data_IF_070383843897
#
_entry.id   IF_070383843897
#
_cell.length_a   1.000
_cell.length_b   1.000
_cell.length_c   1.000
_cell.angle_alpha   90.00
_cell.angle_beta   90.00
_cell.angle_gamma   90.00
#
_symmetry.space_group_name_H-M   'P 1'
#
loop_
_entity.id
_entity.type
_entity.pdbx_description
1 polymer ?
#
# COMPACT_ATOMS: atom_id res chain seq x y z
N UNK A 1 -47.07 -45.95 -12.93
CA UNK A 1 -46.38 -45.21 -13.85
C UNK A 1 -47.20 -43.71 -13.50
N UNK A 2 -46.27 -42.58 -13.58
CA UNK A 2 -46.05 -41.48 -13.97
C UNK A 2 -47.03 -40.39 -13.29
N UNK A 3 -46.79 -40.04 -11.71
CA UNK A 3 -46.94 -38.79 -11.18
C UNK A 3 -46.64 -38.25 -10.44
N UNK A 4 -45.22 -38.59 -10.20
CA UNK A 4 -44.67 -38.51 -8.81
C UNK A 4 -42.97 -37.00 -9.36
N UNK A 5 -43.16 -36.91 -10.09
CA UNK A 5 -41.83 -36.28 -10.79
C UNK A 5 -41.93 -35.00 -11.72
N UNK A 6 -43.15 -34.24 -11.09
CA UNK A 6 -42.99 -32.56 -11.23
C UNK A 6 -42.81 -31.25 -10.38
N UNK A 7 -43.00 -31.85 -9.09
CA UNK A 7 -42.85 -31.00 -8.24
C UNK A 7 -40.86 -30.57 -7.42
N UNK A 8 -40.26 -31.20 -8.03
CA UNK A 8 -38.86 -30.68 -7.66
C UNK A 8 -38.61 -29.55 -8.63
N UNK A 9 -38.81 -29.61 -9.83
CA UNK A 9 -38.27 -28.73 -10.55
C UNK A 9 -38.76 -27.31 -10.30
N UNK A 10 -39.79 -27.32 -9.58
CA UNK A 10 -40.36 -25.84 -9.18
C UNK A 10 -39.75 -25.13 -8.05
N UNK A 11 -39.08 -25.70 -7.35
CA UNK A 11 -38.06 -25.79 -6.10
C UNK A 11 -36.66 -24.71 -6.62
N UNK A 12 -36.51 -25.25 -7.69
CA UNK A 12 -34.85 -24.88 -8.22
C UNK A 12 -34.91 -23.73 -9.08
N UNK A 13 -36.25 -22.84 -9.04
CA UNK A 13 -36.40 -21.68 -10.19
C UNK A 13 -36.84 -20.57 -9.37
N UNK A 14 -36.92 -21.12 -7.73
CA UNK A 14 -37.31 -19.88 -6.81
C UNK A 14 -35.81 -19.44 -6.34
N UNK A 15 -34.96 -19.69 -6.84
CA UNK A 15 -33.37 -19.54 -5.96
C UNK A 15 -32.23 -18.65 -6.65
N UNK A 16 -32.95 -18.01 -7.81
CA UNK A 16 -32.44 -17.29 -8.89
C UNK A 16 -32.69 -15.81 -9.23
N UNK A 17 -33.79 -15.13 -8.06
CA UNK A 17 -33.94 -13.51 -7.99
C UNK A 17 -33.38 -13.08 -6.75
N UNK A 18 -32.40 -13.17 -5.92
CA UNK A 18 -32.08 -12.53 -5.15
C UNK A 18 -31.02 -11.20 -5.75
N UNK A 19 -31.62 -10.53 -6.63
CA UNK A 19 -30.81 -9.00 -6.97
C UNK A 19 -30.58 -8.40 -5.84
N UNK A 20 -29.56 -8.92 -5.36
CA UNK A 20 -28.91 -7.81 -4.14
C UNK A 20 -29.35 -6.43 -4.55
N UNK A 21 -30.71 -5.48 -4.75
CA UNK A 21 -30.54 -4.80 -4.71
C UNK A 21 -30.42 -4.81 -3.14
N UNK A 22 -29.21 -4.30 -2.66
CA UNK A 22 -28.38 -3.37 -1.88
C UNK A 22 -29.21 -2.42 -2.36
N UNK A 23 -30.16 -1.73 -1.94
CA UNK A 23 -30.42 -0.04 -2.11
C UNK A 23 -29.18 0.67 -1.80
N UNK A 24 -28.79 0.75 -3.09
CA UNK A 24 -27.49 1.44 -2.74
C UNK A 24 -27.64 2.61 -1.61
N UNK A 25 -26.58 2.17 -0.47
CA UNK A 25 -26.79 2.76 0.57
C UNK A 25 -25.72 4.35 0.30
N UNK A 26 -26.74 5.24 0.20
CA UNK A 26 -26.37 6.79 -0.33
C UNK A 26 -25.21 6.85 0.96
N UNK A 27 -23.77 6.50 0.68
CA UNK A 27 -22.91 6.71 1.35
C UNK A 27 -22.08 8.23 1.04
N UNK A 28 -22.94 9.01 2.57
CA UNK A 28 -22.42 10.27 2.27
C UNK A 28 -22.64 11.56 0.80
N UNK A 29 -22.45 12.26 1.21
CA UNK A 29 -23.21 13.56 0.33
C UNK A 29 -21.59 14.32 -0.18
N UNK A 30 -21.18 14.17 -1.49
CA UNK A 30 -19.89 14.85 -1.90
C UNK A 30 -19.70 16.77 -1.78
N UNK A 31 -19.99 17.09 -0.68
CA UNK A 31 -20.29 18.51 -0.19
C UNK A 31 -21.78 18.82 -0.63
N UNK A 32 -21.51 20.12 0.40
CA UNK A 32 -22.45 20.91 0.74
C UNK A 32 -22.39 22.84 0.94
N UNK A 33 -23.46 23.18 0.24
CA UNK A 33 -23.65 24.75 0.95
C UNK A 33 -24.18 25.07 1.52
N UNK A 34 -24.21 26.13 2.80
CA UNK A 34 -24.64 26.62 3.18
C UNK A 34 -25.52 27.68 2.59
N UNK A 35 -26.90 27.66 2.25
CA UNK A 35 -27.38 28.23 1.81
C UNK A 35 -28.54 29.45 2.85
N UNK A 36 -28.06 30.50 3.04
CA UNK A 36 -28.41 31.56 4.71
C UNK A 36 -29.55 32.50 3.86
N UNK A 37 -30.22 32.76 4.16
CA UNK A 37 -31.74 34.12 3.93
C UNK A 37 -31.64 35.33 4.57
N UNK A 38 -30.98 36.22 4.85
CA UNK A 38 -30.76 37.59 5.36
C UNK A 38 -31.31 38.35 4.40
N UNK A 39 -32.19 39.29 5.24
CA UNK A 39 -32.55 40.65 5.32
C UNK A 39 -33.27 40.44 3.20
N UNK A 40 -33.71 39.44 3.03
CA UNK A 40 -34.11 39.06 1.68
C UNK A 40 -33.21 39.16 0.79
N UNK A 41 -31.68 38.32 1.13
CA UNK A 41 -30.92 38.22 0.15
C UNK A 41 -30.49 37.01 0.62
N UNK A 42 -30.53 36.35 -0.63
CA UNK A 42 -29.45 34.57 -0.34
C UNK A 42 -28.26 34.57 -0.61
N UNK A 43 -27.63 34.21 0.29
CA UNK A 43 -26.17 34.06 0.00
C UNK A 43 -25.87 32.54 0.37
N UNK A 44 -25.08 31.78 -0.62
CA UNK A 44 -24.55 30.91 -0.68
C UNK A 44 -22.65 30.63 -0.38
N UNK A 45 -22.85 29.47 0.79
CA UNK A 45 -20.94 29.47 0.90
C UNK A 45 -20.99 28.27 1.30
N UNK A 46 -19.82 27.85 0.81
CA UNK A 46 -19.31 26.39 0.85
C UNK A 46 -19.32 25.80 2.03
N UNK A 47 -19.58 24.64 2.88
CA UNK A 47 -20.03 24.08 4.01
C UNK A 47 -18.75 23.96 4.97
N UNK A 48 -17.33 23.61 3.74
CA UNK A 48 -16.42 23.43 4.50
C UNK A 48 -15.86 24.46 4.99
N UNK A 49 -16.06 25.38 4.48
CA UNK A 49 -15.20 26.88 4.62
C UNK A 49 -15.82 27.60 5.52
N UNK A 50 -17.57 27.39 5.36
CA UNK A 50 -18.12 27.94 6.73
C UNK A 50 -17.51 27.04 8.31
N UNK A 51 -17.63 25.83 8.18
CA UNK A 51 -16.63 25.11 9.49
C UNK A 51 -15.30 25.58 9.60
N UNK A 52 -14.25 25.83 8.83
CA UNK A 52 -13.23 26.31 9.22
C UNK A 52 -13.29 27.40 9.22
N UNK A 53 -14.33 28.32 9.35
CA UNK A 53 -14.03 29.75 9.41
C UNK A 53 -14.91 30.10 11.18
N UNK A 54 -15.40 28.93 11.57
CA UNK A 54 -16.27 28.84 13.14
C UNK A 54 -15.22 28.04 13.73
N UNK A 55 -14.64 27.39 13.46
CA UNK A 55 -13.48 26.42 14.89
C UNK A 55 -12.36 27.69 14.26
N UNK A 56 -12.16 28.25 15.72
CA UNK A 56 -11.06 28.87 16.54
C UNK A 56 -10.05 28.43 16.58
N UNK A 57 -10.01 27.30 16.09
CA UNK A 57 -8.27 26.09 16.27
C UNK A 57 -7.87 27.13 14.54
N UNK A 58 -8.35 27.20 13.28
CA UNK A 58 -8.21 27.56 12.37
C UNK A 58 -7.94 28.82 12.44
N UNK A 59 -7.24 30.07 12.38
CA UNK A 59 -6.72 31.46 12.16
C UNK A 59 -7.80 32.12 10.87
N UNK A 60 -8.97 32.46 11.27
CA UNK A 60 -9.78 32.40 10.17
C UNK A 60 -9.18 33.70 9.55
N UNK A 61 -8.79 34.31 9.59
CA UNK A 61 -7.39 35.02 8.83
C UNK A 61 -7.31 34.74 7.46
N UNK A 62 -7.04 33.55 7.32
CA UNK A 62 -5.81 33.28 6.62
C UNK A 62 -5.98 32.52 5.94
N UNK A 63 -7.49 31.84 5.35
CA UNK A 63 -7.91 30.58 4.53
C UNK A 63 -7.35 30.90 3.57
N UNK A 64 -6.01 29.98 2.84
CA UNK A 64 -5.82 30.16 1.23
C UNK A 64 -6.22 29.02 0.39
N UNK A 65 -7.53 29.80 -0.38
CA UNK A 65 -7.58 29.05 -1.76
C UNK A 65 -6.95 28.34 -2.53
N UNK A 66 -5.71 29.02 -2.49
CA UNK A 66 -4.54 28.25 -3.20
C UNK A 66 -4.27 29.41 -4.72
N UNK A 67 -3.27 28.81 -5.65
CA UNK A 67 -2.95 29.90 -6.89
C UNK A 67 -3.88 29.44 -8.05
N UNK A 68 -4.37 30.38 -8.87
CA UNK A 68 -4.85 30.02 -10.28
C UNK A 68 -6.33 31.46 -10.44
N UNK A 69 -6.61 31.16 -11.31
CA UNK A 69 -7.89 31.81 -12.30
C UNK A 69 -9.47 30.86 -12.47
N UNK A 70 -8.58 29.72 -12.55
CA UNK A 70 -9.98 28.65 -12.14
C UNK A 70 -9.78 27.46 -11.11
N UNK A 71 -11.22 27.07 -10.53
CA UNK A 71 -11.53 26.38 -9.66
C UNK A 71 -10.76 24.60 -10.05
N UNK A 72 -10.48 24.17 -10.86
CA UNK A 72 -9.90 23.44 -11.24
C UNK A 72 -7.77 23.85 -10.71
N UNK A 73 -7.37 24.88 -11.31
CA UNK A 73 -5.86 25.27 -10.77
C UNK A 73 -6.13 25.60 -9.56
N UNK A 74 -6.73 26.37 -8.91
CA UNK A 74 -6.84 26.21 -7.15
C UNK A 74 -6.75 25.07 -6.74
N UNK A 75 -7.46 24.05 -6.44
CA UNK A 75 -7.70 22.33 -6.41
C UNK A 75 -5.89 22.17 -6.11
N UNK A 76 -5.66 22.04 -7.79
CA UNK A 76 -4.33 21.91 -7.53
C UNK A 76 -3.31 22.62 -7.05
N UNK A 77 -3.65 23.74 -6.99
CA UNK A 77 -2.25 24.64 -6.07
C UNK A 77 -2.83 23.95 -4.39
N UNK A 78 -4.05 23.89 -4.41
CA UNK A 78 -4.48 23.56 -2.49
C UNK A 78 -3.50 22.10 -2.24
N UNK A 79 -3.13 21.14 -3.35
CA UNK A 79 -3.13 19.71 -3.55
C UNK A 79 -1.74 20.04 -3.33
N UNK A 80 -0.87 20.81 -3.51
CA UNK A 80 0.41 20.66 -3.83
C UNK A 80 1.28 20.88 -2.29
N UNK A 81 -0.08 21.35 -1.40
CA UNK A 81 0.86 21.39 0.13
C UNK A 81 0.82 20.42 0.85
N UNK A 82 0.63 18.75 0.15
CA UNK A 82 1.22 17.67 0.72
C UNK A 82 2.23 16.91 -0.02
N UNK A 83 2.38 17.61 -1.46
CA UNK A 83 3.15 16.97 -2.44
C UNK A 83 4.60 16.30 -1.93
N UNK A 84 5.30 17.39 -0.70
CA UNK A 84 6.33 17.01 0.16
C UNK A 84 6.88 16.46 0.94
N UNK A 85 5.23 15.92 1.81
CA UNK A 85 5.35 14.89 2.69
C UNK A 85 4.22 13.87 2.42
N UNK A 86 3.81 13.57 1.69
CA UNK A 86 2.90 12.43 1.15
C UNK A 86 3.06 12.43 -0.72
N UNK A 87 3.95 11.97 -1.45
CA UNK A 87 4.12 12.60 -2.42
C UNK A 87 2.92 11.11 -3.04
N UNK A 88 2.68 10.40 -3.21
CA UNK A 88 1.93 9.01 -3.44
C UNK A 88 0.57 9.88 -3.67
N UNK A 89 0.02 10.60 -2.57
CA UNK A 89 -1.30 10.27 -2.18
C UNK A 89 -1.73 12.03 -3.10
N UNK A 90 -0.39 12.93 -2.97
CA UNK A 90 -0.49 14.10 -4.10
C UNK A 90 -0.88 13.22 -5.38
N UNK A 91 0.00 12.67 -5.65
CA UNK A 91 -0.21 12.26 -7.47
C UNK A 91 -1.37 11.95 -7.67
N UNK A 92 -2.11 11.13 -7.10
CA UNK A 92 -3.46 10.24 -7.03
C UNK A 92 -4.36 11.63 -6.72
N UNK A 93 -4.03 12.34 -6.24
CA UNK A 93 -5.10 13.64 -5.85
C UNK A 93 -4.89 14.48 -7.03
N UNK A 94 -4.09 14.98 -8.08
CA UNK A 94 -3.98 15.58 -8.86
C UNK A 94 -4.56 14.78 -10.12
N UNK A 95 -4.44 13.38 -10.38
CA UNK A 95 -4.86 12.63 -11.35
C UNK A 95 -6.30 12.65 -11.27
N UNK A 96 -7.04 12.53 -9.79
CA UNK A 96 -8.01 13.02 -10.08
C UNK A 96 -8.95 14.04 -10.22
N UNK A 97 -8.06 14.82 -9.97
CA UNK A 97 -8.59 16.34 -10.01
C UNK A 97 -8.57 17.05 -11.26
N UNK A 98 -7.80 16.31 -12.51
CA UNK A 98 -7.98 16.68 -13.83
C UNK A 98 -8.57 15.92 -14.72
N UNK A 99 -8.99 14.64 -13.96
CA UNK A 99 -10.68 13.80 -14.53
C UNK A 99 -12.17 14.48 -14.03
N UNK A 100 -11.45 15.33 -12.82
CA UNK A 100 -12.93 16.01 -12.29
C UNK A 100 -14.39 16.24 -13.39
N UNK A 101 -13.94 17.13 -14.35
CA UNK A 101 -14.77 17.65 -14.89
C UNK A 101 -15.26 16.42 -16.20
N UNK A 102 -14.55 15.81 -16.82
CA UNK A 102 -14.79 14.52 -17.31
C UNK A 102 -15.59 13.36 -17.53
N UNK A 103 -15.91 13.57 -15.43
CA UNK A 103 -16.38 12.52 -14.12
C UNK A 103 -17.75 13.19 -13.80
N UNK A 104 -17.81 15.13 -14.67
CA UNK A 104 -18.73 15.67 -14.01
C UNK A 104 -20.25 16.02 -14.67
N UNK A 105 -21.42 15.56 -14.21
CA UNK A 105 -22.63 15.96 -14.76
C UNK A 105 -23.62 16.86 -13.91
N UNK A 106 -23.57 18.39 -14.88
CA UNK A 106 -24.10 19.49 -14.34
C UNK A 106 -26.03 18.73 -14.67
N UNK A 107 -26.80 19.22 -13.53
CA UNK A 107 -28.19 18.89 -13.56
C UNK A 107 -28.95 19.96 -12.80
N UNK A 108 -29.84 19.96 -13.29
CA UNK A 108 -30.86 21.15 -12.41
C UNK A 108 -32.52 20.22 -11.93
N UNK A 109 -32.10 19.06 -12.24
CA UNK A 109 -33.49 18.18 -12.53
C UNK A 109 -33.72 17.36 -11.48
N UNK A 110 -32.49 16.79 -10.67
CA UNK A 110 -32.94 15.82 -9.51
C UNK A 110 -31.68 16.43 -8.87
N UNK A 111 -31.19 17.65 -7.72
CA UNK A 111 -30.75 18.26 -6.46
C UNK A 111 -30.20 16.50 -5.74
N UNK A 112 -29.13 16.54 -5.77
CA UNK A 112 -28.63 15.56 -5.22
C UNK A 112 -29.39 15.07 -3.67
N UNK A 113 -29.82 13.91 -2.97
CA UNK A 113 -30.77 14.01 -1.67
C UNK A 113 -29.81 14.35 -0.81
N UNK A 114 -30.45 15.04 0.28
CA UNK A 114 -29.25 15.18 1.79
C UNK A 114 -29.77 13.81 2.25
N UNK A 115 -28.14 13.64 2.85
CA UNK A 115 -27.53 12.51 3.52
C UNK A 115 -27.36 13.06 4.75
N UNK A 116 -27.52 12.18 6.00
CA UNK A 116 -27.13 12.31 7.42
C UNK A 116 -25.60 12.74 7.66
N UNK A 117 -24.51 13.27 6.78
CA UNK A 117 -23.21 13.98 7.00
C UNK A 117 -22.73 14.86 8.08
N UNK A 118 -23.79 15.59 8.35
CA UNK A 118 -23.78 16.25 9.34
C UNK A 118 -23.94 16.07 10.97
N UNK A 119 -22.27 15.97 11.41
CA UNK A 119 -22.13 15.28 12.85
C UNK A 119 -21.82 16.59 13.96
N UNK A 120 -22.15 18.07 13.36
CA UNK A 120 -21.94 18.88 14.02
C UNK A 120 -23.19 19.93 13.05
N UNK A 121 -24.13 19.87 13.90
CA UNK A 121 -25.40 20.38 13.28
C UNK A 121 -25.42 22.26 13.94
N UNK A 122 -24.27 22.85 13.33
CA UNK A 122 -23.85 24.18 14.04
C UNK A 122 -24.04 24.40 12.53
N UNK A 123 -25.34 24.76 12.16
CA UNK A 123 -26.09 25.36 10.87
C UNK A 123 -26.86 26.79 11.84
N UNK A 124 -25.94 27.61 11.34
CA UNK A 124 -27.09 29.34 11.83
C UNK A 124 -28.55 28.93 11.95
N UNK A 125 -29.56 29.80 12.49
CA UNK A 125 -30.82 30.20 12.18
C UNK A 125 -30.91 30.66 10.69
N UNK A 126 -31.83 30.78 10.30
CA UNK A 126 -32.42 31.01 8.80
C UNK A 126 -31.07 30.53 7.81
N UNK A 127 -30.52 29.63 7.78
CA UNK A 127 -29.70 28.88 6.74
C UNK A 127 -29.98 27.14 7.16
N UNK A 128 -29.99 26.56 5.82
CA UNK A 128 -30.39 25.43 5.08
C UNK A 128 -29.30 24.43 4.55
N UNK A 129 -28.35 23.52 4.63
CA UNK A 129 -27.73 23.15 4.36
C UNK A 129 -28.03 22.15 2.74
N UNK A 130 -27.67 22.86 1.47
CA UNK A 130 -28.21 22.58 0.25
C UNK A 130 -26.67 21.33 0.01
N UNK A 131 -27.31 20.41 -1.10
CA UNK A 131 -26.19 19.37 -1.28
C UNK A 131 -25.81 20.18 -2.97
N UNK A 132 -24.42 20.26 -3.12
CA UNK A 132 -23.79 21.03 -4.29
C UNK A 132 -23.70 19.96 -5.04
N UNK A 133 -22.50 18.86 -4.32
CA UNK A 133 -22.17 17.70 -5.56
C UNK A 133 -22.60 16.29 -4.69
N UNK A 134 -22.65 15.49 -5.62
CA UNK A 134 -23.16 14.23 -4.85
C UNK A 134 -21.68 12.75 -6.09
N UNK A 135 -21.14 12.42 -5.42
CA UNK A 135 -20.48 11.25 -6.20
C UNK A 135 -21.52 10.16 -6.05
N UNK A 136 -22.12 9.98 -7.23
CA UNK A 136 -22.56 8.48 -7.79
C UNK A 136 -21.71 7.07 -8.56
N UNK A 137 -21.41 6.26 -7.98
CA UNK A 137 -20.57 5.32 -8.94
C UNK A 137 -19.32 5.93 -9.45
N UNK A 138 -18.53 7.23 -8.61
CA UNK A 138 -17.02 7.47 -9.54
C UNK A 138 -17.89 8.60 -10.57
N UNK A 139 -18.73 9.18 -10.43
CA UNK A 139 -19.09 9.99 -11.08
C UNK A 139 -19.73 11.30 -10.36
N UNK A 140 -19.55 12.64 -10.54
CA UNK A 140 -19.75 13.73 -10.12
C UNK A 140 -21.12 14.35 -10.62
N UNK A 141 -22.47 14.29 -9.55
CA UNK A 141 -23.47 15.33 -10.39
C UNK A 141 -23.45 16.24 -9.41
N UNK A 142 -23.80 17.34 -9.83
CA UNK A 142 -23.41 18.74 -9.93
C UNK A 142 -24.75 19.66 -9.97
N UNK A 143 -25.25 20.06 -8.52
CA UNK A 143 -26.46 20.50 -8.63
C UNK A 143 -25.70 22.30 -9.31
N UNK A 144 -26.15 22.55 -10.69
CA UNK A 144 -25.72 23.79 -11.83
C UNK A 144 -26.83 25.29 -11.00
N UNK A 145 -27.66 24.65 -10.54
CA UNK A 145 -27.98 26.17 -9.78
C UNK A 145 -27.34 27.07 -8.66
N UNK A 146 -26.98 25.70 -7.61
CA UNK A 146 -25.76 26.41 -6.63
C UNK A 146 -24.77 26.76 -7.40
N UNK A 147 -23.95 25.78 -7.86
CA UNK A 147 -22.81 25.69 -8.57
C UNK A 147 -22.79 27.35 -9.14
N UNK A 148 -23.55 27.84 -9.80
CA UNK A 148 -23.63 29.00 -10.45
C UNK A 148 -23.26 30.32 -9.72
N UNK A 149 -23.83 30.24 -8.68
CA UNK A 149 -23.57 31.17 -7.03
C UNK A 149 -22.49 31.04 -6.82
N UNK A 150 -21.78 30.04 -6.99
CA UNK A 150 -20.35 29.74 -6.18
C UNK A 150 -19.37 30.40 -6.92
N UNK A 151 -18.25 31.08 -6.55
CA UNK A 151 -17.40 31.51 -6.75
C UNK A 151 -16.45 30.85 -7.30
N UNK A 152 -14.69 31.19 -7.89
CA UNK A 152 -13.85 30.29 -8.28
C UNK A 152 -13.46 29.32 -6.95
N UNK A 153 -13.17 30.18 -5.77
CA UNK A 153 -12.66 29.54 -4.39
C UNK A 153 -13.27 28.61 -3.79
N UNK A 154 -14.85 28.68 -3.87
CA UNK A 154 -15.92 27.79 -3.33
C UNK A 154 -15.74 26.63 -4.27
N UNK A 155 -16.16 26.76 -5.46
CA UNK A 155 -15.93 25.59 -6.48
C UNK A 155 -14.52 24.80 -5.97
N UNK A 156 -13.64 25.52 -6.18
CA UNK A 156 -12.11 24.90 -5.36
C UNK A 156 -12.17 24.00 -4.32
N UNK A 157 -12.89 24.55 -3.34
CA UNK A 157 -12.87 23.88 -2.14
C UNK A 157 -13.46 22.31 -2.32
N UNK A 158 -14.81 22.71 -3.02
CA UNK A 158 -15.46 21.10 -3.03
C UNK A 158 -15.06 20.50 -4.24
N UNK A 159 -14.35 20.67 -4.90
CA UNK A 159 -13.40 20.34 -5.99
C UNK A 159 -12.35 19.15 -4.87
N UNK A 160 -11.57 20.00 -3.77
CA UNK A 160 -10.86 19.07 -2.79
C UNK A 160 -11.93 18.08 -2.14
N UNK A 161 -12.56 18.74 -1.78
CA UNK A 161 -13.55 17.88 -1.10
C UNK A 161 -13.91 16.35 -1.22
N UNK A 162 -14.45 16.30 -2.93
CA UNK A 162 -14.45 15.44 -3.32
C UNK A 162 -13.48 14.48 -3.84
N UNK A 163 -12.45 14.85 -4.02
CA UNK A 163 -10.87 14.43 -4.33
C UNK A 163 -10.81 13.42 -3.29
N UNK A 164 -10.88 14.03 -1.83
CA UNK A 164 -10.64 13.52 -0.72
C UNK A 164 -11.33 12.41 -0.03
N UNK A 165 -12.65 12.96 -0.84
CA UNK A 165 -14.15 11.76 -0.59
C UNK A 165 -14.03 10.50 -1.60
N UNK A 166 -13.29 10.44 -2.47
CA UNK A 166 -12.76 9.73 -3.56
C UNK A 166 -12.22 8.63 -2.79
N UNK A 167 -10.80 8.93 -1.60
CA UNK A 167 -10.03 8.08 -1.31
C UNK A 167 -10.95 7.69 0.25
N UNK A 168 -11.75 8.43 0.89
CA UNK A 168 -12.62 8.01 2.02
C UNK A 168 -13.35 7.21 1.56
N UNK A 169 -13.85 6.93 0.61
CA UNK A 169 -15.22 6.16 0.31
C UNK A 169 -14.22 4.67 -0.21
N UNK A 170 -13.10 5.22 -0.64
CA UNK A 170 -12.28 3.80 -1.34
C UNK A 170 -12.27 2.19 -0.34
N UNK A 171 -12.60 1.44 -1.02
CA UNK A 171 -13.43 -0.15 -0.12
C UNK A 171 -11.30 -0.31 1.21
N UNK A 172 -10.74 0.62 0.95
CA UNK A 172 -10.11 0.17 2.19
C UNK A 172 -10.34 1.39 3.37
N UNK A 173 -10.85 2.29 2.97
CA UNK A 173 -10.77 3.57 4.02
C UNK A 173 -12.37 3.64 4.26
N UNK A 174 -13.42 2.87 3.41
CA UNK A 174 -15.17 2.94 4.14
C UNK A 174 -15.34 3.88 4.94
N UNK A 175 -15.17 5.20 4.79
CA UNK A 175 -15.49 6.19 5.55
C UNK A 175 -17.36 6.65 5.15
N UNK A 176 -18.03 6.13 6.44
CA UNK A 176 -19.46 6.10 6.09
C UNK A 176 -20.25 7.62 5.46
N UNK A 177 -19.38 8.48 6.14
CA UNK A 177 -19.90 10.07 6.16
C UNK A 177 -18.32 10.80 5.70
N UNK A 178 -18.64 12.24 5.18
CA UNK A 178 -17.65 13.14 4.84
C UNK A 178 -17.25 13.55 6.01
N UNK A 179 -17.59 13.68 7.37
CA UNK A 179 -17.29 14.40 8.32
C UNK A 179 -15.54 14.58 8.44
N UNK A 180 -14.41 13.68 7.78
CA UNK A 180 -13.25 13.63 8.23
C UNK A 180 -12.75 13.97 6.99
N UNK A 181 -13.12 14.24 6.15
CA UNK A 181 -13.22 14.72 4.51
C UNK A 181 -13.27 16.16 4.46
N UNK A 182 -14.08 16.78 5.68
CA UNK A 182 -14.37 18.31 5.82
C UNK A 182 -12.94 18.46 6.78
N UNK A 183 -12.82 17.62 7.90
CA UNK A 183 -11.76 17.97 8.74
C UNK A 183 -10.37 18.12 7.60
N UNK A 184 -10.00 17.43 6.96
CA UNK A 184 -9.10 17.46 5.53
C UNK A 184 -9.18 18.40 5.14
N UNK A 185 -9.94 18.65 4.28
CA UNK A 185 -10.12 19.83 3.51
C UNK A 185 -9.60 21.28 4.62
N UNK A 186 -9.94 21.65 5.33
CA UNK A 186 -9.82 22.63 6.32
C UNK A 186 -8.69 22.32 6.78
N UNK A 187 -7.71 21.65 7.17
CA UNK A 187 -6.50 21.65 7.36
C UNK A 187 -5.33 21.99 6.20
N UNK A 188 -5.82 21.30 4.70
CA UNK A 188 -5.29 22.09 3.50
C UNK A 188 -5.59 23.27 3.34
N UNK A 189 -7.23 24.21 3.29
CA UNK A 189 -7.28 25.85 3.39
C UNK A 189 -6.54 26.49 4.25
N UNK A 190 -6.25 26.07 5.29
CA UNK A 190 -5.80 26.95 6.01
C UNK A 190 -3.97 26.83 6.09
N UNK A 191 -3.20 25.96 5.36
CA UNK A 191 -2.20 25.51 5.17
C UNK A 191 -1.35 24.67 6.41
N UNK A 192 -2.02 24.34 7.14
CA UNK A 192 -1.37 23.88 8.36
C UNK A 192 -0.55 22.57 7.65
N UNK A 193 -1.19 21.58 6.64
CA UNK A 193 -0.26 20.05 6.14
C UNK A 193 1.12 20.90 5.94
N UNK A 194 1.36 21.72 5.46
CA UNK A 194 2.57 22.22 4.70
C UNK A 194 3.53 22.61 5.73
N UNK A 195 2.94 22.94 6.86
CA UNK A 195 3.95 23.38 8.00
C UNK A 195 4.12 21.81 9.01
N UNK A 196 3.48 20.69 8.79
CA UNK A 196 3.38 19.56 10.16
C UNK A 196 4.72 18.65 10.00
N UNK A 197 5.48 18.35 10.32
CA UNK A 197 6.43 17.23 10.91
C UNK A 197 5.43 16.36 10.42
N UNK A 198 6.57 15.39 9.32
CA UNK A 198 6.10 13.96 9.04
C UNK A 198 5.40 12.89 10.06
N UNK A 199 5.57 13.22 11.69
CA UNK A 199 5.41 12.42 12.55
C UNK A 199 3.94 13.15 13.04
N UNK A 200 3.84 14.55 12.87
CA UNK A 200 2.46 15.40 13.17
C UNK A 200 1.25 14.87 11.86
N UNK A 201 1.75 14.71 10.93
CA UNK A 201 0.81 14.32 9.25
C UNK A 201 0.76 12.94 9.63
N UNK A 202 1.59 12.29 9.62
CA UNK A 202 0.86 10.45 9.97
C UNK A 202 0.19 10.41 11.40
N UNK A 203 0.06 11.16 12.20
CA UNK A 203 -0.71 10.83 13.68
C UNK A 203 -2.00 11.33 13.54
N UNK A 204 -1.88 13.07 12.02
CA UNK A 204 -3.28 13.51 11.68
C UNK A 204 -4.20 12.44 10.95
N UNK A 205 -3.58 12.44 9.75
CA UNK A 205 -3.93 10.91 8.70
C UNK A 205 -4.56 10.18 9.44
N UNK A 206 -3.56 9.33 10.48
CA UNK A 206 -4.30 8.13 11.39
C UNK A 206 -5.42 8.49 11.94
N UNK A 207 -5.56 9.77 12.63
CA UNK A 207 -6.71 10.62 13.76
C UNK A 207 -7.71 10.49 12.63
N UNK A 208 -8.02 11.20 11.44
CA UNK A 208 -9.16 10.85 10.69
C UNK A 208 -9.35 9.92 9.93
N UNK A 209 -9.00 8.65 10.18
CA UNK A 209 -8.99 7.17 9.80
C UNK A 209 -8.80 6.68 8.30
N UNK A 210 -7.37 7.77 7.75
CA UNK A 210 -7.13 7.33 6.66
C UNK A 210 -6.13 5.92 6.49
N UNK A 211 -5.98 4.54 5.81
CA UNK A 211 -5.53 3.56 6.16
C UNK A 211 -3.82 3.77 5.71
N UNK A 212 -3.70 4.32 4.63
CA UNK A 212 -2.43 4.36 4.45
C UNK A 212 -1.67 6.34 4.43
N UNK A 213 0.10 6.25 4.11
CA UNK A 213 0.66 7.37 4.19
C UNK A 213 1.97 7.13 3.66
N UNK A 214 3.06 7.87 3.08
CA UNK A 214 4.19 8.12 2.55
C UNK A 214 4.89 7.93 4.47
N UNK A 215 5.92 7.08 4.14
CA UNK A 215 7.61 7.71 4.76
C UNK A 215 8.40 6.91 4.17
N UNK A 216 9.11 8.18 4.12
CA UNK A 216 10.95 7.82 3.71
C UNK A 216 10.47 6.98 1.96
N UNK A 217 9.87 7.11 1.57
CA UNK A 217 9.24 7.01 0.01
C UNK A 217 8.25 5.36 0.03
N UNK A 218 8.05 4.85 1.47
CA UNK A 218 7.29 3.59 1.21
C UNK A 218 5.39 4.19 1.38
N UNK A 219 5.29 3.16 0.91
CA UNK A 219 3.78 2.94 1.20
C UNK A 219 3.29 2.32 2.92
N UNK A 220 3.20 3.34 3.59
CA UNK A 220 2.67 2.26 5.06
C UNK A 220 1.04 2.45 5.00
N UNK A 221 0.76 1.68 6.30
CA UNK A 221 -0.69 1.32 6.25
C UNK A 221 -0.30 1.95 7.92
N UNK A 222 -1.38 2.77 8.38
CA UNK A 222 -1.69 3.56 9.66
C UNK A 222 -3.05 2.82 10.33
N UNK A 223 -3.99 2.58 9.69
CA UNK A 223 -5.45 1.78 9.98
C UNK A 223 -5.37 0.67 9.46
N UNK A 224 -5.98 -0.52 10.19
CA UNK A 224 -6.73 -1.55 9.79
C UNK A 224 -8.23 -1.67 10.06
N UNK A 225 -8.94 -1.70 9.09
CA UNK A 225 -10.47 -2.20 8.88
C UNK A 225 -10.87 -4.21 9.34
N UNK A 226 -11.13 -4.11 10.12
CA UNK A 226 -11.71 -5.29 10.99
C UNK A 226 -13.60 -5.56 10.92
N UNK A 227 -13.47 -6.26 9.33
CA UNK A 227 -14.89 -6.53 8.86
C UNK A 227 -15.84 -7.13 9.80
N UNK A 228 -15.28 -8.27 11.01
CA UNK A 228 -15.92 -8.95 12.09
C UNK A 228 -16.55 -8.02 12.74
N UNK A 229 -16.06 -7.25 13.34
CA UNK A 229 -16.31 -6.28 14.23
C UNK A 229 -16.50 -4.60 13.59
N UNK A 230 -16.30 -4.25 12.08
CA UNK A 230 -16.96 -3.07 11.73
C UNK A 230 -15.95 -2.00 12.83
N UNK A 231 -15.18 -2.51 12.82
CA UNK A 231 -14.01 -1.03 13.64
C UNK A 231 -12.62 -1.12 12.69
N UNK A 232 -12.81 -0.07 13.11
CA UNK A 232 -10.92 0.61 12.40
C UNK A 232 -10.08 0.96 13.93
N UNK A 233 -9.07 -0.29 13.90
CA UNK A 233 -7.95 -0.21 14.77
C UNK A 233 -6.59 0.58 14.36
N UNK A 234 -5.82 1.66 14.90
CA UNK A 234 -4.76 2.23 14.83
C UNK A 234 -3.42 0.85 14.52
N UNK A 235 -3.05 1.18 13.27
CA UNK A 235 -1.52 0.13 13.22
C UNK A 235 -0.74 1.25 14.07
N UNK A 236 0.51 0.24 14.40
CA UNK A 236 1.78 1.04 15.32
C UNK A 236 2.52 2.05 14.44
N UNK A 237 2.66 3.03 14.61
CA UNK A 237 4.51 4.26 13.60
C UNK A 237 5.00 4.15 14.73
N UNK A 238 6.26 3.61 15.02
CA UNK A 238 7.29 4.32 16.13
C UNK A 238 7.82 5.43 15.39
N UNK A 239 8.45 5.96 16.09
CA UNK A 239 9.52 7.36 16.00
C UNK A 239 10.92 7.65 16.48
N UNK A 240 11.81 8.23 15.67
CA UNK A 240 13.27 8.22 16.57
C UNK A 240 12.77 9.14 17.31
N UNK A 241 13.54 10.17 18.52
CA UNK A 241 13.89 11.17 18.85
C UNK A 241 13.63 12.28 18.08
N UNK A 242 14.45 12.27 16.64
CA UNK A 242 14.22 13.31 15.81
C UNK A 242 12.42 13.37 14.62
N UNK A 243 11.96 12.58 15.07
CA UNK A 243 10.65 12.56 14.94
C UNK A 243 10.64 11.98 13.71
N UNK A 244 11.83 11.27 13.12
CA UNK A 244 11.73 10.61 11.72
C UNK A 244 10.82 8.94 12.24
N UNK A 245 10.37 8.28 11.08
CA UNK A 245 9.73 7.25 11.34
C UNK A 245 10.81 6.06 11.51
N UNK A 246 10.82 5.30 12.40
CA UNK A 246 11.48 3.99 13.25
C UNK A 246 11.24 2.88 12.16
N UNK A 247 9.59 2.49 12.92
CA UNK A 247 9.44 1.51 12.05
C UNK A 247 7.35 1.75 11.87
N UNK A 248 7.25 1.22 10.58
CA UNK A 248 6.00 1.16 10.89
C UNK A 248 5.14 0.00 9.67
N UNK A 249 3.49 -0.50 9.73
CA UNK A 249 3.52 -1.72 9.33
C UNK A 249 3.17 -1.52 8.00
N UNK A 250 3.95 -1.85 6.71
CA UNK A 250 3.70 -1.86 5.52
C UNK A 250 2.55 -2.26 4.42
N UNK A 251 2.36 -1.16 4.03
CA UNK A 251 1.00 -1.66 3.12
C UNK A 251 1.06 -2.71 1.96
N UNK A 252 -0.45 -3.36 2.30
CA UNK A 252 0.39 -4.40 0.93
C UNK A 252 0.36 -4.49 -0.41
N UNK A 253 -0.03 -3.17 -0.99
CA UNK A 253 0.63 -3.60 -2.29
C UNK A 253 1.55 -1.44 -2.54
N UNK A 254 2.63 -1.64 -3.07
CA UNK A 254 3.61 -0.28 -3.02
C UNK A 254 4.48 -0.62 -4.60
N UNK A 255 4.60 0.99 -4.71
CA UNK A 255 6.08 0.52 -5.57
C UNK A 255 6.80 1.42 -4.44
N UNK A 256 7.91 1.30 -4.00
CA UNK A 256 8.94 2.29 -3.40
C UNK A 256 10.62 2.55 -4.01
N UNK A 257 10.98 3.81 -3.82
CA UNK A 257 12.12 4.01 -4.41
C UNK A 257 12.58 4.34 -3.61
N UNK A 258 14.10 4.17 -2.91
CA UNK A 258 14.70 4.40 -1.64
C UNK A 258 16.46 4.24 -1.68
N UNK A 259 17.09 4.80 -1.61
CA UNK A 259 18.48 4.17 -1.74
C UNK A 259 19.25 3.59 -2.61
N UNK A 260 18.45 3.83 -4.24
CA UNK A 260 18.33 2.34 -5.35
C UNK A 260 17.72 1.08 -5.26
N UNK A 261 17.28 1.14 -4.34
CA UNK A 261 16.13 0.01 -4.51
C UNK A 261 14.67 0.44 -5.05
N UNK A 262 14.26 -0.28 -5.88
CA UNK A 262 12.89 -0.60 -6.55
C UNK A 262 12.35 -1.11 -5.91
N UNK A 263 11.26 -1.49 -5.24
CA UNK A 263 10.93 -2.35 -4.53
C UNK A 263 9.05 -2.43 -4.87
N UNK A 264 8.85 -3.03 -6.20
CA UNK A 264 7.46 -3.49 -5.75
C UNK A 264 6.89 -4.28 -5.90
N UNK A 265 6.07 -4.69 -4.83
CA UNK A 265 5.61 -5.50 -3.85
C UNK A 265 3.74 -5.82 -4.00
N UNK A 266 3.37 -6.86 -4.55
CA UNK A 266 2.18 -6.94 -4.03
C UNK A 266 1.81 -8.27 -2.80
N UNK A 267 1.27 -7.80 -2.09
CA UNK A 267 1.08 -9.07 -1.12
C UNK A 267 -0.41 -9.84 -1.33
N UNK A 268 -0.64 -11.26 -1.46
CA UNK A 268 -2.33 -11.15 -1.91
C UNK A 268 -2.92 -11.45 -0.99
N UNK A 269 -2.14 -10.89 0.65
CA UNK A 269 -3.45 -10.40 1.94
C UNK A 269 -4.35 -9.43 0.94
N UNK A 270 -5.76 -9.68 1.31
CA UNK A 270 -6.39 -9.07 1.50
C UNK A 270 -6.65 -8.24 1.75
N UNK A 271 -7.40 -6.72 2.22
CA UNK A 271 -7.05 -5.73 3.31
C UNK A 271 -7.18 -6.28 5.05
N UNK A 272 -7.58 -7.23 4.91
CA UNK A 272 -8.02 -8.00 5.86
C UNK A 272 -7.29 -8.59 6.98
N UNK A 273 -5.86 -8.65 6.64
CA UNK A 273 -4.80 -9.23 7.29
C UNK A 273 -3.46 -8.29 8.25
N UNK A 274 -4.08 -7.23 7.74
CA UNK A 274 -2.27 -6.71 8.11
C UNK A 274 -2.36 -6.70 9.81
N UNK A 275 -1.70 -7.62 9.61
CA UNK A 275 -1.05 -8.09 11.22
C UNK A 275 0.40 -6.97 11.16
N UNK A 276 0.79 -6.49 12.40
CA UNK A 276 2.07 -5.74 12.44
C UNK A 276 3.44 -6.26 12.48
N UNK A 277 3.46 -7.74 12.03
CA UNK A 277 4.40 -8.85 11.72
C UNK A 277 4.98 -8.20 10.42
N UNK A 278 3.93 -7.69 9.44
CA UNK A 278 4.55 -6.77 8.10
C UNK A 278 4.87 -5.68 8.21
N UNK A 279 6.33 -5.50 8.09
CA UNK A 279 6.77 -3.93 8.78
C UNK A 279 8.29 -3.50 7.52
N UNK A 280 8.39 -2.37 7.45
CA UNK A 280 9.83 -1.79 7.37
C UNK A 280 10.26 -1.00 8.52
N UNK A 281 11.62 -1.07 8.54
CA UNK A 281 11.96 -0.06 9.50
C UNK A 281 13.16 0.73 9.35
N UNK A 282 13.29 1.56 9.69
CA UNK A 282 14.60 2.44 9.21
C UNK A 282 15.79 2.92 10.04
N UNK A 283 17.04 3.39 10.00
CA UNK A 283 17.96 4.43 10.60
C UNK A 283 17.08 5.58 10.73
N UNK A 284 17.93 6.33 11.84
CA UNK A 284 17.56 7.69 11.75
C UNK A 284 18.00 8.58 10.74
N UNK A 285 18.73 8.03 10.03
CA UNK A 285 19.31 8.99 8.41
C UNK A 285 17.98 8.32 7.44
N UNK A 286 16.46 8.47 7.79
CA UNK A 286 15.50 7.65 6.42
C UNK A 286 15.86 6.64 5.80
N UNK A 287 17.10 5.79 5.76
CA UNK A 287 17.73 4.77 5.37
C UNK A 287 16.86 3.24 5.62
N UNK A 288 16.55 2.86 4.71
CA UNK A 288 15.98 1.13 5.34
C UNK A 288 17.03 0.52 6.22
N UNK A 289 16.72 -0.04 7.26
CA UNK A 289 17.08 -0.90 8.05
C UNK A 289 16.73 -2.15 7.55
N UNK A 290 15.18 -2.68 7.74
CA UNK A 290 14.81 -4.11 7.42
C UNK A 290 13.67 -3.77 7.24
N UNK A 291 13.27 -5.04 6.08
CA UNK A 291 11.59 -5.79 5.84
C UNK A 291 11.89 -6.67 6.40
N UNK A 292 10.27 -6.84 6.89
CA UNK A 292 9.98 -7.83 7.46
C UNK A 292 8.29 -8.64 7.27
N UNK A 293 8.53 -9.65 6.84
CA UNK A 293 7.56 -10.32 6.56
C UNK A 293 7.30 -11.83 7.02
N UNK A 294 6.02 -12.22 7.71
CA UNK A 294 5.78 -13.08 9.03
C UNK A 294 5.01 -14.41 7.28
N UNK A 295 6.27 -15.14 7.68
CA UNK A 295 6.01 -16.41 6.77
C UNK A 295 4.73 -16.97 6.81
N UNK A 296 4.06 -17.37 7.97
CA UNK A 296 2.83 -17.84 8.12
C UNK A 296 2.03 -17.49 7.84
N UNK A 297 1.78 -16.22 6.91
CA UNK A 297 0.57 -15.82 5.88
C UNK A 297 0.31 -16.86 4.63
N UNK A 298 -1.24 -17.47 5.16
CA UNK A 298 -1.41 -18.27 3.81
C UNK A 298 -1.86 -17.49 2.52
N UNK A 299 -1.18 -16.54 2.48
CA UNK A 299 -0.94 -15.87 1.08
C UNK A 299 0.43 -15.00 0.70
N UNK A 300 1.23 -15.52 -0.06
CA UNK A 300 2.47 -14.91 -0.33
C UNK A 300 2.26 -13.73 -0.36
N UNK A 301 3.60 -12.72 -0.32
CA UNK A 301 3.57 -11.60 -1.07
C UNK A 301 4.66 -11.98 -2.21
N UNK A 302 4.46 -10.87 -3.56
CA UNK A 302 4.64 -11.14 -4.82
C UNK A 302 5.84 -10.03 -4.71
N UNK A 303 7.44 -10.04 -4.30
CA UNK A 303 7.97 -8.96 -4.60
C UNK A 303 9.06 -8.92 -5.59
N UNK A 304 8.36 -7.58 -6.92
CA UNK A 304 9.55 -7.45 -7.75
C UNK A 304 10.66 -6.71 -7.62
N UNK A 305 11.68 -6.92 -7.45
CA UNK A 305 12.80 -6.30 -6.71
C UNK A 305 13.46 -5.51 -8.32
N UNK A 306 13.06 -4.60 -8.90
CA UNK A 306 13.47 -4.34 -10.18
C UNK A 306 14.70 -3.51 -10.42
N UNK A 307 16.02 -3.18 -9.18
CA UNK A 307 16.88 -3.28 -9.59
C UNK A 307 17.70 -3.66 -8.37
N UNK A 308 18.30 -4.17 -7.43
CA UNK A 308 19.60 -4.78 -6.78
C UNK A 308 20.24 -4.33 -7.73
N UNK A 309 21.20 -3.51 -7.85
CA UNK A 309 22.32 -3.19 -8.86
C UNK A 309 23.21 -3.94 -8.43
N UNK A 310 23.41 -5.02 -7.20
CA UNK A 310 24.48 -5.54 -6.19
C UNK A 310 24.20 -7.16 -6.21
N UNK A 311 22.63 -7.36 -7.01
CA UNK A 311 22.36 -9.25 -6.30
C UNK A 311 21.68 -8.96 -7.80
N UNK A 312 21.55 -8.25 -8.86
CA UNK A 312 21.32 -9.47 -10.07
C UNK A 312 19.54 -10.34 -10.13
N UNK A 313 19.03 -9.67 -9.45
CA UNK A 313 17.58 -11.04 -9.10
C UNK A 313 16.75 -10.45 -10.00
N UNK A 314 16.03 -11.01 -11.15
CA UNK A 314 14.86 -11.18 -11.90
C UNK A 314 14.18 -12.15 -11.35
N UNK A 315 12.96 -12.23 -10.64
CA UNK A 315 12.03 -13.27 -10.07
C UNK A 315 10.84 -12.94 -8.90
N UNK A 316 10.00 -14.01 -8.95
CA UNK A 316 9.34 -13.74 -7.91
C UNK A 316 9.79 -14.48 -6.29
N UNK A 317 9.82 -13.42 -5.61
CA UNK A 317 10.32 -14.40 -4.51
C UNK A 317 9.39 -14.07 -3.15
N UNK A 318 9.69 -14.98 -2.35
CA UNK A 318 9.19 -14.79 -1.03
C UNK A 318 10.36 -15.08 0.46
N UNK A 319 10.04 -13.92 0.50
CA UNK A 319 11.49 -13.45 1.71
C UNK A 319 10.80 -13.50 3.18
N UNK A 320 11.13 -13.89 4.31
CA UNK A 320 11.16 -13.28 5.63
C UNK A 320 11.21 -12.00 5.84
N UNK A 321 12.91 -11.98 5.79
CA UNK A 321 13.27 -10.49 6.22
C UNK A 321 14.73 -10.29 5.30
N UNK A 322 14.70 -8.83 4.66
CA UNK A 322 15.68 -8.45 4.45
C UNK A 322 16.50 -7.27 5.40
N UNK A 323 17.78 -7.40 5.68
CA UNK A 323 18.22 -6.43 6.41
C UNK A 323 19.63 -5.26 5.61
N UNK A 324 19.75 -4.66 5.73
CA UNK A 324 20.12 -3.43 5.16
C UNK A 324 21.38 -2.83 6.36
N UNK A 325 22.62 -2.93 5.35
CA UNK A 325 23.67 -1.69 6.29
C UNK A 325 23.06 0.04 6.77
N UNK A 326 23.45 0.94 6.96
CA UNK A 326 23.09 1.97 7.21
C UNK A 326 23.97 2.60 5.57
N UNK A 327 24.62 2.21 4.55
CA UNK A 327 25.36 2.82 3.64
C UNK A 327 24.07 2.18 2.57
N UNK A 328 22.95 1.33 3.09
CA UNK A 328 22.36 0.40 2.00
C UNK A 328 22.97 -0.60 1.47
N UNK A 329 23.19 -1.40 1.69
CA UNK A 329 23.84 -2.38 1.47
C UNK A 329 22.99 -3.92 2.03
N UNK A 330 22.82 -4.91 1.56
CA UNK A 330 21.90 -6.28 2.09
C UNK A 330 23.20 -6.62 3.11
N UNK A 331 22.42 -6.56 4.52
CA UNK A 331 23.61 -7.14 5.39
C UNK A 331 23.09 -9.28 6.10
N UNK A 332 21.79 -8.91 5.44
CA UNK A 332 20.97 -10.28 5.94
C UNK A 332 20.02 -10.54 4.80
N UNK A 333 19.67 -11.87 4.11
CA UNK A 333 18.64 -12.43 3.75
C UNK A 333 18.14 -13.41 4.18
N UNK A 334 16.61 -13.52 5.12
CA UNK A 334 16.10 -14.52 5.18
C UNK A 334 14.84 -15.09 4.34
N UNK A 335 15.30 -15.99 3.77
CA UNK A 335 14.15 -16.69 2.53
C UNK A 335 13.31 -18.06 3.68
N UNK A 336 12.47 -17.83 3.29
CA UNK A 336 11.33 -19.32 3.29
C UNK A 336 10.61 -19.60 2.52
N UNK A 337 10.63 -20.38 1.34
CA UNK A 337 10.35 -20.76 0.68
C UNK A 337 10.75 -22.45 0.06
N UNK A 338 9.83 -23.15 -0.75
CA UNK A 338 9.07 -23.89 -1.34
C UNK A 338 10.03 -23.58 -2.68
N UNK A 339 11.56 -24.06 -3.10
CA UNK A 339 12.49 -23.56 -4.32
C UNK A 339 11.30 -24.63 -5.55
N UNK A 340 10.31 -24.59 -6.11
CA UNK A 340 9.44 -24.98 -7.35
C UNK A 340 10.56 -24.42 -8.46
N UNK A 341 11.31 -24.85 -9.06
CA UNK A 341 11.96 -24.40 -9.84
C UNK A 341 13.05 -23.12 -9.81
N UNK A 342 14.45 -23.66 -9.02
CA UNK A 342 15.40 -22.55 -9.41
C UNK A 342 16.30 -22.83 -10.31
N UNK A 343 16.28 -22.39 -11.54
CA UNK A 343 17.84 -22.03 -11.81
C UNK A 343 18.91 -21.32 -11.05
N UNK A 344 19.96 -21.25 -11.21
CA UNK A 344 20.84 -21.09 -10.74
C UNK A 344 20.84 -19.63 -10.04
N UNK A 345 21.14 -19.71 -8.38
CA UNK A 345 21.26 -18.23 -7.72
C UNK A 345 22.96 -17.99 -8.22
N UNK A 346 23.39 -16.97 -9.04
CA UNK A 346 24.34 -16.69 -9.38
C UNK A 346 24.73 -15.35 -8.48
N UNK A 347 25.27 -15.42 -7.36
CA UNK A 347 25.66 -14.18 -6.80
C UNK A 347 26.64 -13.43 -7.50
N UNK A 348 26.98 -12.03 -7.79
CA UNK A 348 28.22 -12.12 -8.25
C UNK A 348 28.40 -10.63 -7.42
N UNK A 349 28.59 -11.08 -6.47
CA UNK A 349 29.86 -10.39 -5.23
C UNK A 349 30.64 -10.48 -5.18
N UNK A 350 31.40 -8.74 -4.92
CA UNK A 350 33.07 -8.76 -4.80
C UNK A 350 33.52 -10.32 -3.88
N UNK A 351 34.36 -10.91 -4.89
CA UNK A 351 35.43 -11.50 -3.56
C UNK A 351 35.21 -11.48 -2.47
N UNK A 352 34.21 -12.14 -1.36
CA UNK A 352 34.40 -12.52 -0.02
C UNK A 352 33.16 -12.90 0.38
N UNK A 353 33.39 -14.57 0.60
CA UNK A 353 32.17 -15.11 1.06
C UNK A 353 31.14 -15.29 1.57
N UNK A 354 30.01 -15.92 0.60
CA UNK A 354 28.91 -16.59 0.89
C UNK A 354 28.72 -18.17 1.99
N UNK A 355 28.31 -18.07 2.72
CA UNK A 355 27.74 -19.16 3.82
C UNK A 355 26.21 -19.41 3.82
N UNK A 356 25.90 -20.86 3.28
CA UNK A 356 24.70 -21.49 3.34
C UNK A 356 24.75 -22.38 4.05
N UNK A 357 23.32 -22.60 5.25
CA UNK A 357 23.45 -23.91 6.52
C UNK A 357 22.14 -23.80 6.09
N UNK A 358 21.98 -25.08 5.93
CA UNK A 358 20.45 -25.95 5.46
C UNK A 358 20.31 -26.48 7.23
N UNK A 359 18.97 -26.32 7.72
CA UNK A 359 18.50 -26.87 8.65
C UNK A 359 17.76 -28.55 8.73
N UNK A 360 18.07 -29.25 9.22
CA UNK A 360 17.71 -30.23 9.28
C UNK A 360 16.21 -30.72 9.70
N UNK A 361 15.25 -30.91 8.92
CA UNK A 361 13.83 -32.01 8.72
C UNK A 361 13.34 -31.93 7.92
N UNK A 362 12.49 -32.89 7.39
CA UNK A 362 12.47 -33.97 6.03
C UNK A 362 11.44 -32.67 4.92
N UNK A 363 11.34 -32.93 3.84
CA UNK A 363 10.33 -32.36 2.90
C UNK A 363 10.52 -30.91 2.33
N UNK A 364 11.77 -30.19 2.00
CA UNK A 364 11.70 -29.03 0.66
C UNK A 364 11.32 -27.57 1.71
N UNK A 365 12.56 -27.63 2.67
CA UNK A 365 12.82 -26.56 3.47
C UNK A 365 14.45 -26.32 3.69
N UNK A 366 14.92 -25.08 2.67
CA UNK A 366 16.29 -24.55 2.56
C UNK A 366 16.15 -23.39 3.51
N UNK A 367 16.40 -23.85 4.62
CA UNK A 367 16.94 -21.99 5.14
C UNK A 367 18.17 -21.65 4.94
N UNK A 368 18.35 -20.42 3.50
CA UNK A 368 19.47 -20.12 3.53
C UNK A 368 19.70 -18.61 4.28
N UNK A 369 20.56 -18.71 5.15
CA UNK A 369 20.92 -17.70 6.08
C UNK A 369 22.50 -17.01 5.61
N UNK A 370 22.24 -16.09 4.43
CA UNK A 370 23.38 -15.21 3.82
C UNK A 370 24.08 -14.62 4.92
N UNK A 371 25.39 -15.26 6.02
CA UNK A 371 25.96 -14.19 6.86
C UNK A 371 27.78 -13.99 6.35
N UNK A 372 28.00 -12.86 6.31
CA UNK A 372 29.44 -12.66 5.57
C UNK A 372 30.17 -13.30 6.98
N UNK A 373 31.23 -14.12 6.70
CA UNK A 373 32.49 -14.40 7.76
C UNK A 373 32.42 -16.00 7.75
N UNK A 374 33.82 -16.16 7.43
CA UNK A 374 34.59 -17.91 8.02
C UNK A 374 33.87 -19.24 7.70
N UNK A 375 34.90 -19.93 6.84
CA UNK A 375 34.63 -21.08 6.47
C UNK A 375 33.53 -21.90 6.43
N UNK A 376 33.15 -22.66 5.78
CA UNK A 376 32.85 -23.84 5.45
C UNK A 376 32.86 -25.14 5.98
N UNK A 377 32.23 -25.76 6.56
CA UNK A 377 32.54 -27.21 7.50
C UNK A 377 30.60 -27.95 7.26
N UNK A 378 31.03 -29.07 6.74
CA UNK A 378 29.91 -29.55 6.63
C UNK A 378 30.02 -30.99 7.06
N UNK A 379 29.02 -30.89 8.70
CA UNK A 379 28.57 -31.92 9.47
C UNK A 379 27.72 -32.76 9.97
N UNK A 380 27.25 -33.79 9.54
CA UNK A 380 26.20 -34.57 10.08
C UNK A 380 25.28 -35.17 8.77
N UNK A 381 25.92 -35.24 7.87
CA UNK A 381 25.32 -35.60 6.55
C UNK A 381 24.37 -37.07 6.64
N UNK A 382 23.30 -36.93 6.75
CA UNK A 382 22.77 -38.67 7.23
C UNK A 382 22.80 -39.63 5.81
N UNK A 383 23.27 -41.02 6.24
CA UNK A 383 24.19 -41.49 5.21
C UNK A 383 22.73 -41.86 4.39
N UNK A 384 21.60 -41.77 4.44
CA UNK A 384 20.79 -42.44 4.04
C UNK A 384 19.52 -42.20 2.56
N UNK A 385 20.25 -40.07 3.13
CA UNK A 385 20.19 -39.56 0.98
C UNK A 385 21.30 -40.35 0.14
N UNK A 386 20.89 -41.32 -0.61
CA UNK A 386 21.05 -41.45 -1.53
C UNK A 386 22.24 -40.73 -2.14
N UNK A 387 23.57 -41.68 -2.42
CA UNK A 387 24.29 -41.08 -3.75
C UNK A 387 23.58 -40.39 -5.18
N UNK A 388 22.53 -41.27 -5.42
CA UNK A 388 22.06 -40.89 -6.82
C UNK A 388 21.26 -39.66 -6.73
N UNK A 389 20.52 -39.47 -5.81
CA UNK A 389 19.60 -38.34 -5.92
C UNK A 389 20.63 -36.74 -5.84
N UNK A 390 21.25 -37.00 -5.31
CA UNK A 390 22.50 -35.53 -5.50
C UNK A 390 23.17 -35.74 -6.87
N UNK A 391 23.73 -37.00 -7.56
CA UNK A 391 24.17 -36.78 -8.91
C UNK A 391 23.05 -36.34 -10.04
N UNK A 392 21.82 -36.91 -9.80
CA UNK A 392 20.90 -36.38 -10.54
C UNK A 392 20.58 -35.04 -10.67
N UNK A 393 20.48 -34.41 -9.62
CA UNK A 393 20.82 -32.66 -8.88
C UNK A 393 21.79 -32.20 -9.83
N UNK A 394 22.55 -33.11 -10.37
CA UNK A 394 24.05 -32.08 -10.78
C UNK A 394 24.26 -32.26 -12.47
N UNK A 395 23.65 -33.55 -12.64
CA UNK A 395 23.59 -34.03 -14.36
C UNK A 395 22.47 -33.90 -14.99
N UNK A 396 21.51 -33.21 -14.56
CA UNK A 396 19.94 -32.58 -15.37
C UNK A 396 20.29 -31.27 -15.92
N UNK A 397 21.69 -31.17 -16.92
CA UNK A 397 22.25 -29.44 -17.33
C UNK A 397 21.57 -30.21 -18.78
N UNK A 398 20.47 -29.71 -19.46
CA UNK A 398 20.63 -29.99 -21.36
C UNK A 398 21.44 -29.38 -21.79
N UNK A 399 21.97 -29.38 -22.84
CA UNK A 399 23.10 -29.07 -22.96
C UNK A 399 22.81 -28.46 -24.41
N UNK A 400 22.43 -27.54 -25.09
CA UNK A 400 22.51 -26.24 -25.95
C UNK A 400 23.95 -25.66 -25.51
N UNK A 401 24.44 -24.61 -24.53
CA UNK A 401 25.09 -23.65 -24.66
C UNK A 401 26.76 -23.81 -24.03
N UNK A 402 27.02 -25.05 -23.61
CA UNK A 402 28.25 -25.27 -22.91
C UNK A 402 29.42 -25.72 -24.41
N UNK A 403 30.47 -24.46 -23.95
CA UNK A 403 31.57 -24.29 -24.93
C UNK A 403 32.39 -25.62 -24.73
N UNK A 404 32.48 -26.29 -25.34
CA UNK A 404 33.89 -27.16 -25.38
C UNK A 404 35.23 -27.48 -24.70
N UNK A 405 35.43 -26.49 -23.90
CA UNK A 405 36.48 -26.32 -22.80
C UNK A 405 36.16 -26.74 -21.52
N UNK A 406 35.41 -27.37 -21.50
CA UNK A 406 34.79 -27.54 -19.63
C UNK A 406 34.97 -29.13 -19.79
N UNK A 407 35.86 -29.45 -19.30
CA UNK A 407 36.11 -31.10 -19.05
C UNK A 407 36.14 -31.19 -17.58
N UNK A 408 34.99 -32.20 -17.04
CA UNK A 408 35.30 -32.71 -15.57
C UNK A 408 36.01 -33.71 -15.80
N UNK A 409 36.67 -33.54 -14.47
CA UNK A 409 37.87 -34.58 -14.19
C UNK A 409 37.20 -35.67 -12.87
N UNK A 410 37.24 -36.71 -13.07
CA UNK A 410 36.31 -37.68 -11.76
C UNK A 410 36.72 -37.70 -10.78
N UNK A 411 35.59 -38.16 -9.59
CA UNK A 411 36.09 -38.02 -8.40
C UNK A 411 36.29 -39.76 -8.10
N UNK A 412 37.18 -40.37 -6.92
CA UNK A 412 37.00 -41.37 -6.63
C UNK A 412 36.92 -41.31 -5.20
N UNK A 413 35.82 -42.43 -5.11
CA UNK A 413 35.36 -42.21 -3.38
C UNK A 413 36.05 -43.58 -2.90
N UNK A 414 37.53 -43.35 -1.91
CA UNK A 414 38.08 -44.63 -1.36
C UNK A 414 36.55 -45.37 -0.15
N UNK A 415 36.57 -46.51 -0.58
CA UNK A 415 35.47 -47.08 0.52
C UNK A 415 35.53 -47.88 1.32
N UNK A 416 37.09 -47.91 1.89
CA UNK A 416 37.70 -48.98 2.63
C UNK A 416 37.92 -48.68 3.98
N UNK A 417 38.33 -47.73 4.69
CA UNK A 417 37.80 -46.65 6.14
C UNK A 417 36.83 -46.13 6.21
N UNK A 418 36.38 -46.29 7.56
CA UNK A 418 35.38 -46.05 8.26
C UNK A 418 35.13 -44.98 8.87
N UNK A 419 35.96 -43.82 8.34
CA UNK A 419 36.46 -42.56 9.02
C UNK A 419 36.18 -41.75 8.64
N UNK A 420 35.55 -40.24 9.16
CA UNK A 420 35.06 -39.34 8.51
C UNK A 420 35.57 -38.65 6.97
N UNK A 421 34.85 -38.79 6.02
CA UNK A 421 35.56 -38.32 4.85
C UNK A 421 35.02 -36.83 4.85
N UNK A 422 36.02 -35.85 4.40
CA UNK A 422 35.76 -34.78 4.16
C UNK A 422 35.71 -34.53 2.57
N UNK A 423 34.68 -34.25 1.77
CA UNK A 423 34.72 -33.74 0.45
C UNK A 423 35.26 -32.52 0.19
N UNK A 424 36.73 -32.51 -0.42
CA UNK A 424 37.07 -31.22 -0.78
C UNK A 424 37.08 -31.12 -2.57
N UNK A 425 36.66 -30.46 -2.60
CA UNK A 425 36.26 -29.72 -3.99
C UNK A 425 37.30 -28.74 -4.52
N UNK A 426 38.31 -29.00 -5.06
CA UNK A 426 39.62 -28.42 -5.69
C UNK A 426 39.06 -27.73 -6.85
N UNK A 427 39.18 -26.59 -7.46
CA UNK A 427 38.84 -25.86 -8.67
C UNK A 427 40.76 -25.01 -8.87
N UNK A 428 40.99 -25.37 -9.94
CA UNK A 428 42.39 -25.38 -10.67
C UNK A 428 42.26 -24.41 -11.62
N UNK A 429 42.68 -23.07 -11.55
CA UNK A 429 41.97 -22.09 -12.29
C UNK A 429 43.49 -21.82 -13.15
N UNK A 430 43.53 -22.22 -14.63
CA UNK A 430 44.54 -22.00 -15.47
C UNK A 430 44.77 -20.35 -15.57
N UNK A 431 46.10 -20.53 -15.26
CA UNK A 431 46.91 -19.28 -15.42
C UNK A 431 47.54 -19.72 -16.47
N UNK A 432 48.01 -18.58 -17.14
CA UNK A 432 48.41 -18.30 -18.64
C UNK A 432 49.51 -19.44 -18.80
#
# INVERSE_FOLDING_TARGET
>A
MKKTIFLSFLFFSLRSNLVYAKGGHLIGNGGYALKCDVNGSTNYEVYDIYEAKLLTVFNISNLDYGKGNTYIQKARSIFSRIEHINPSRFKQYIDWTNEFESKSYFTILTPPSHTNDSTLNLIPLNCELIPVISNYLNTYHINTLIWNQLNEDQKATLVVHEVIFNEALAYENRHSNSFFVRHFTRHLLNNSIAKMSLKDYLNFIQNISFTKADAHGFSIALNKFDSLSNRRSKLKVEFWDNASVKSATLYWKGTSQTNGINLDYNCGLGHWDLNQSFFVSFYANHKVNQFHYPITTMFPCEFNVIELKHVGFNGKMTFNSIKFSEEGQITSLKYHGYLENFPLLELDTPKDKLKISAGLKPLSIVQLEVIPFYKIRLTGINKKMCQEELLNYLVSWNSSDINSSTKFISYTIDSKNNQNGSLELCYKTLTR
#
